data_IF_671228457293
#
_entry.id   IF_671228457293
#
_cell.length_a   1.000
_cell.length_b   1.000
_cell.length_c   1.000
_cell.angle_alpha   90.00
_cell.angle_beta   90.00
_cell.angle_gamma   90.00
#
_symmetry.space_group_name_H-M   'P 1'
#
loop_
_entity.id
_entity.type
_entity.pdbx_description
1 polymer ?
#
# COMPACT_ATOMS: atom_id res chain seq x y z
N UNK A 1 -11.66 30.30 -2.23
CA UNK A 1 -10.99 30.24 -0.42
C UNK A 1 -10.90 28.35 -0.49
N UNK A 2 -9.64 28.16 -0.02
CA UNK A 2 -9.31 26.87 0.17
C UNK A 2 -10.13 26.79 1.36
N UNK A 3 -10.27 25.39 1.47
CA UNK A 3 -11.68 25.19 2.75
C UNK A 3 -10.89 24.32 3.84
N UNK A 4 -9.39 24.12 3.34
CA UNK A 4 -8.75 23.39 4.54
C UNK A 4 -8.27 24.58 5.39
N UNK A 5 -8.11 24.41 6.62
CA UNK A 5 -7.95 24.81 7.86
C UNK A 5 -6.86 25.10 8.42
N UNK A 6 -5.61 25.08 9.00
CA UNK A 6 -4.86 24.17 9.45
C UNK A 6 -4.61 24.10 11.31
N UNK A 7 -5.65 24.18 11.57
CA UNK A 7 -6.38 22.77 12.02
C UNK A 7 -6.57 22.17 11.80
N UNK A 8 -7.20 22.01 10.18
CA UNK A 8 -7.81 20.34 9.91
C UNK A 8 -6.33 19.57 9.49
N UNK A 9 -5.01 20.57 9.05
CA UNK A 9 -4.17 19.50 8.76
C UNK A 9 -3.72 19.72 9.88
N UNK A 10 -3.19 19.94 10.99
CA UNK A 10 -2.89 19.80 11.86
C UNK A 10 -3.83 17.81 12.95
N UNK A 11 -4.97 17.89 12.64
CA UNK A 11 -5.51 16.94 12.72
C UNK A 11 -5.51 15.90 12.11
N UNK A 12 -5.01 15.90 11.07
CA UNK A 12 -4.85 14.93 9.93
C UNK A 12 -3.10 14.57 10.08
N UNK A 13 -2.86 15.22 10.58
CA UNK A 13 -1.02 14.84 10.34
C UNK A 13 -0.81 13.75 12.38
N UNK A 14 -2.06 14.33 12.86
CA UNK A 14 -1.91 13.30 14.54
C UNK A 14 -2.92 12.14 13.85
N UNK A 15 -3.91 11.76 13.10
CA UNK A 15 -4.48 10.99 12.69
C UNK A 15 -3.35 9.86 11.72
N UNK A 16 -2.55 10.55 10.94
CA UNK A 16 -2.08 9.90 10.03
C UNK A 16 -0.66 9.44 10.76
N UNK A 17 -0.12 9.65 12.11
CA UNK A 17 0.64 9.57 12.27
C UNK A 17 0.30 7.96 13.26
N UNK A 18 -0.72 7.83 13.56
CA UNK A 18 -1.40 7.16 14.50
C UNK A 18 -1.38 5.93 14.37
N UNK A 19 -2.28 5.92 12.31
CA UNK A 19 -1.98 5.20 11.27
C UNK A 19 -0.73 4.66 10.83
N UNK A 20 0.51 5.74 10.67
CA UNK A 20 1.80 4.90 10.18
C UNK A 20 2.47 3.93 11.28
N UNK A 21 2.33 4.30 12.85
CA UNK A 21 2.69 3.65 13.40
C UNK A 21 2.17 1.78 13.83
N UNK A 22 0.87 2.18 13.25
CA UNK A 22 -0.28 0.68 13.58
C UNK A 22 0.29 0.09 11.94
N UNK A 23 0.55 0.52 11.39
CA UNK A 23 0.94 -0.09 10.15
C UNK A 23 1.81 -0.75 10.20
N UNK A 24 2.59 -0.03 10.26
CA UNK A 24 4.39 -0.56 10.55
C UNK A 24 4.00 -1.82 11.41
N UNK A 25 3.74 -2.33 12.15
CA UNK A 25 3.38 -3.68 13.41
C UNK A 25 2.81 -4.13 12.60
N UNK A 26 1.37 -3.91 11.65
CA UNK A 26 0.33 -4.54 10.84
C UNK A 26 1.21 -5.26 9.32
N UNK A 27 2.31 -4.55 9.02
CA UNK A 27 3.05 -4.97 8.09
C UNK A 27 3.97 -6.33 8.41
N UNK A 28 4.18 -6.07 9.43
CA UNK A 28 5.43 -7.24 9.90
C UNK A 28 4.32 -8.57 10.15
N UNK A 29 3.42 -8.65 10.93
CA UNK A 29 2.61 -9.51 10.94
C UNK A 29 1.84 -10.21 10.24
N UNK A 30 1.65 -9.51 9.15
CA UNK A 30 1.56 -9.45 7.40
C UNK A 30 2.39 -10.19 6.56
N UNK A 31 3.69 -10.18 6.82
CA UNK A 31 4.74 -10.53 6.23
C UNK A 31 4.98 -12.13 6.55
N UNK A 32 4.69 -12.61 7.86
CA UNK A 32 4.85 -13.50 8.35
C UNK A 32 3.78 -14.60 8.54
N UNK A 33 2.30 -14.11 7.90
CA UNK A 33 0.71 -14.60 7.17
C UNK A 33 0.92 -14.44 6.39
N UNK A 34 0.86 -13.62 4.65
CA UNK A 34 0.75 -13.19 3.80
C UNK A 34 -1.07 -13.71 3.77
N UNK A 35 -1.37 -14.69 4.00
CA UNK A 35 -2.68 -15.40 3.54
C UNK A 35 -3.80 -14.58 4.79
N UNK A 36 -3.21 -14.37 5.83
CA UNK A 36 -4.28 -13.49 7.09
C UNK A 36 -4.94 -12.33 5.87
N UNK A 37 -6.44 -12.77 5.88
CA UNK A 37 -6.93 -11.92 5.02
C UNK A 37 -7.67 -10.92 6.42
N UNK A 38 -7.26 -10.86 7.44
CA UNK A 38 -7.92 -9.92 8.44
C UNK A 38 -7.13 -8.86 8.32
N UNK A 39 -5.60 -9.24 8.60
CA UNK A 39 -4.52 -8.08 8.69
C UNK A 39 -4.53 -7.55 7.18
N UNK A 40 -4.35 -8.38 5.93
CA UNK A 40 -4.47 -7.92 4.89
C UNK A 40 -5.35 -6.89 4.93
N UNK A 41 -6.55 -7.07 5.18
CA UNK A 41 -7.62 -5.67 5.35
C UNK A 41 -7.27 -4.62 5.89
N UNK A 42 -6.61 -4.98 7.12
CA UNK A 42 -6.46 -4.33 7.93
C UNK A 42 -5.55 -2.98 7.30
N UNK A 43 -4.15 -3.51 7.24
CA UNK A 43 -2.92 -2.99 6.03
C UNK A 43 -3.95 -2.19 5.15
N UNK A 44 -4.38 -2.40 4.15
CA UNK A 44 -5.10 -2.10 3.34
C UNK A 44 -6.01 -0.76 4.01
N UNK A 45 -6.42 -1.13 4.67
CA UNK A 45 -7.54 0.20 5.45
C UNK A 45 -6.70 1.07 5.76
N UNK A 46 -5.87 1.39 6.13
CA UNK A 46 -4.84 1.99 6.92
C UNK A 46 -4.14 3.06 5.78
N UNK A 47 -3.69 2.33 4.80
CA UNK A 47 -2.89 3.41 3.36
C UNK A 47 -4.69 3.94 2.59
N UNK A 48 -5.70 3.31 2.71
CA UNK A 48 -6.97 3.81 2.15
C UNK A 48 -7.23 4.97 2.66
N UNK A 49 -7.21 5.17 4.24
CA UNK A 49 -7.92 6.18 4.99
C UNK A 49 -6.99 7.37 4.23
N UNK A 50 -5.34 7.38 4.76
CA UNK A 50 -4.15 8.02 4.42
C UNK A 50 -4.22 9.07 3.26
N UNK A 51 -4.41 7.98 1.89
CA UNK A 51 -4.77 8.17 0.64
C UNK A 51 -6.35 9.20 0.89
N UNK A 52 -7.02 8.72 1.42
CA UNK A 52 -7.98 9.97 1.31
C UNK A 52 -8.01 11.41 2.19
N UNK A 53 -7.42 10.92 3.32
CA UNK A 53 -7.26 12.41 3.86
C UNK A 53 -6.08 13.20 3.28
N UNK A 54 -5.08 12.66 2.54
CA UNK A 54 -4.24 13.37 1.60
C UNK A 54 -4.65 14.02 0.27
N UNK A 55 -5.68 13.28 -0.09
CA UNK A 55 -5.96 13.53 -1.46
C UNK A 55 -7.46 14.94 -1.35
N UNK A 56 -7.99 14.56 0.50
CA UNK A 56 -8.54 16.25 0.69
C UNK A 56 -8.00 16.98 1.10
N UNK A 57 -6.70 17.14 1.65
CA UNK A 57 -6.08 18.05 1.58
C UNK A 57 -5.13 18.56 0.75
N UNK A 58 -5.07 18.02 -0.62
CA UNK A 58 -4.40 18.18 -1.79
C UNK A 58 -2.79 17.42 -1.45
N UNK A 59 -2.51 17.25 -0.50
CA UNK A 59 -0.92 16.05 -0.92
C UNK A 59 -0.83 15.38 -1.54
N UNK A 60 -0.55 16.00 -3.30
CA UNK A 60 -0.06 14.83 -4.39
C UNK A 60 0.68 13.64 -3.99
N UNK A 61 1.98 13.78 -3.51
CA UNK A 61 3.15 13.03 -3.22
C UNK A 61 2.73 11.54 -2.10
N UNK A 62 1.84 11.88 -1.21
CA UNK A 62 1.28 10.85 -0.34
C UNK A 62 0.20 9.94 -1.24
N UNK A 63 -0.49 11.03 -1.83
CA UNK A 63 -2.12 10.39 -2.46
C UNK A 63 -1.33 8.90 -3.44
N UNK A 64 -0.44 9.55 -4.64
CA UNK A 64 0.15 8.51 -5.01
C UNK A 64 1.22 7.25 -4.67
N UNK A 65 1.56 7.78 -3.34
CA UNK A 65 2.47 6.60 -2.79
C UNK A 65 1.53 5.89 -1.82
N UNK A 66 0.30 6.22 -1.22
CA UNK A 66 -1.09 5.18 -0.68
C UNK A 66 -1.64 4.38 -2.07
N UNK A 67 -1.60 5.30 -3.35
CA UNK A 67 -2.16 4.50 -4.07
C UNK A 67 -1.34 3.44 -4.50
N UNK A 68 -0.13 3.48 -5.07
CA UNK A 68 0.26 1.79 -5.22
C UNK A 68 0.80 1.01 -4.59
N UNK A 69 0.48 1.72 -3.20
CA UNK A 69 0.49 0.59 -1.97
C UNK A 69 -1.21 0.04 -2.48
N UNK A 70 -2.29 0.76 -2.06
CA UNK A 70 -3.22 0.38 -2.01
C UNK A 70 -3.82 -0.77 -3.24
N UNK A 71 -3.77 -0.46 -4.91
CA UNK A 71 -3.56 -1.39 -5.92
C UNK A 71 -3.00 -2.53 -5.68
N UNK A 72 -1.74 -2.74 -5.12
CA UNK A 72 -1.21 -3.83 -4.62
C UNK A 72 -1.65 -5.02 -3.71
N UNK A 73 -2.16 -4.30 -2.77
CA UNK A 73 -2.81 -4.52 -1.55
C UNK A 73 -4.39 -5.11 -1.67
N UNK A 74 -5.12 -4.61 -2.70
CA UNK A 74 -6.11 -4.62 -3.25
C UNK A 74 -6.16 -5.87 -4.56
N UNK A 75 -4.96 -6.38 -5.19
CA UNK A 75 -5.64 -7.12 -5.99
C UNK A 75 -4.81 -8.46 -5.12
N UNK A 76 -3.99 -8.64 -4.18
CA UNK A 76 -4.15 -9.23 -2.93
C UNK A 76 -5.30 -9.94 -2.42
N UNK A 77 -6.39 -8.97 -1.87
CA UNK A 77 -7.32 -8.94 -1.47
C UNK A 77 -8.68 -9.89 -2.25
N UNK A 78 -8.16 -9.63 -3.75
CA UNK A 78 -9.29 -10.50 -4.85
C UNK A 78 -8.74 -11.37 -5.18
N UNK A 79 -7.69 -12.40 -4.70
CA UNK A 79 -7.29 -13.03 -5.03
C UNK A 79 -6.27 -13.57 -6.03
N UNK A 80 -6.34 -12.16 -7.03
CA UNK A 80 -5.73 -11.49 -8.32
C UNK A 80 -4.15 -11.64 -8.54
N UNK A 81 -3.48 -11.47 -7.19
CA UNK A 81 -1.95 -11.52 -7.42
C UNK A 81 -1.78 -12.51 -5.82
N UNK A 82 -0.44 -12.86 -5.62
CA UNK A 82 -0.46 -13.03 -4.12
C UNK A 82 1.06 -11.84 -3.63
N UNK A 83 1.14 -11.55 -2.61
CA UNK A 83 2.70 -11.11 -2.15
C UNK A 83 3.59 -11.21 -1.81
N UNK A 84 4.72 -10.85 -2.17
CA UNK A 84 6.20 -11.72 -1.73
C UNK A 84 7.06 -10.44 -1.30
N UNK A 85 7.86 -11.00 -0.59
CA UNK A 85 8.73 -10.13 0.42
C UNK A 85 9.04 -8.78 -0.38
N UNK A 86 9.38 -8.61 -1.74
CA UNK A 86 9.38 -7.42 -2.49
C UNK A 86 8.56 -6.38 -2.22
N UNK A 87 7.01 -6.83 -2.21
CA UNK A 87 5.88 -5.88 -1.70
C UNK A 87 5.82 -5.18 -0.76
N UNK A 88 6.41 -6.42 0.74
CA UNK A 88 6.57 -6.15 1.93
C UNK A 88 7.76 -5.21 2.77
N UNK A 89 8.84 -5.24 1.82
CA UNK A 89 9.68 -4.59 1.68
C UNK A 89 9.49 -2.80 1.24
N UNK A 90 8.98 -2.77 0.23
CA UNK A 90 7.98 -1.39 -0.49
C UNK A 90 7.53 -1.15 0.31
N UNK A 91 6.55 -1.37 0.85
CA UNK A 91 5.60 -1.37 2.09
C UNK A 91 6.09 -0.45 3.27
N UNK A 92 7.03 -0.94 4.05
CA UNK A 92 8.45 -0.48 4.91
C UNK A 92 7.96 0.50 4.76
N UNK A 93 9.37 0.58 3.47
CA UNK A 93 9.52 1.85 2.99
C UNK A 93 8.87 2.65 2.79
N UNK A 94 7.78 2.50 2.16
CA UNK A 94 6.46 3.58 2.28
C UNK A 94 6.04 4.56 3.31
N UNK A 95 6.21 3.50 4.17
CA UNK A 95 5.85 4.18 5.34
C UNK A 95 7.05 5.32 5.97
N UNK A 96 8.16 4.50 5.97
CA UNK A 96 9.34 5.90 6.29
C UNK A 96 9.34 7.30 5.41
N UNK A 97 8.68 7.02 3.98
CA UNK A 97 8.29 7.92 3.32
C UNK A 97 7.29 9.24 3.62
N UNK A 98 6.21 8.19 3.74
CA UNK A 98 5.04 8.87 4.41
C UNK A 98 5.56 10.14 5.77
N UNK A 99 6.46 8.98 6.28
CA UNK A 99 6.72 9.76 7.83
C UNK A 99 7.28 11.15 7.11
N UNK A 100 7.91 11.12 6.46
CA UNK A 100 9.17 12.10 5.69
C UNK A 100 7.76 13.29 5.32
N UNK A 101 6.98 12.78 4.31
CA UNK A 101 5.81 13.49 3.67
C UNK A 101 5.07 14.41 5.21
N UNK A 102 4.51 13.48 6.34
CA UNK A 102 3.93 14.09 7.17
C UNK A 102 4.90 15.37 8.07
N UNK A 103 6.06 14.97 8.06
CA UNK A 103 6.90 15.99 8.86
C UNK A 103 7.56 17.54 8.21
N UNK A 104 7.23 17.33 6.30
CA UNK A 104 7.36 18.06 5.79
C UNK A 104 6.22 19.31 5.48
N UNK A 105 4.96 18.33 5.63
CA UNK A 105 3.61 19.20 5.65
C UNK A 105 3.84 19.94 7.23
N UNK A 106 4.06 19.34 8.45
CA UNK A 106 3.92 19.47 9.90
C UNK A 106 5.14 20.91 9.71
N UNK A 107 5.94 21.11 9.01
CA UNK A 107 6.83 22.15 8.67
C UNK A 107 6.61 23.09 8.21
N UNK A 108 5.04 22.99 7.49
CA UNK A 108 4.86 23.94 6.24
C UNK A 108 5.76 23.61 5.13
N UNK A 109 6.34 23.33 4.92
CA UNK A 109 7.24 22.69 3.44
C UNK A 109 6.58 21.31 2.40
N UNK A 110 7.06 21.44 1.18
CA UNK A 110 6.45 20.64 0.20
C UNK A 110 6.97 19.37 0.51
N UNK A 111 6.03 18.36 0.45
CA UNK A 111 6.61 17.05 0.65
C UNK A 111 7.31 17.02 -0.80
N UNK A 112 8.40 15.98 -0.79
CA UNK A 112 9.12 15.31 -1.78
C UNK A 112 8.21 14.49 -2.44
N UNK A 113 8.49 13.67 -3.60
CA UNK A 113 7.83 12.69 -4.09
C UNK A 113 8.59 11.29 -3.86
N UNK A 114 7.89 10.05 -3.37
CA UNK A 114 8.90 9.05 -2.99
C UNK A 114 9.27 8.38 -4.43
N UNK A 115 10.85 7.97 -4.55
CA UNK A 115 11.34 7.52 -5.81
C UNK A 115 10.51 6.61 -6.59
N UNK A 116 10.62 6.72 -7.68
CA UNK A 116 9.90 6.40 -8.77
C UNK A 116 10.06 4.68 -8.55
N UNK A 117 11.29 3.99 -8.53
CA UNK A 117 11.80 3.13 -7.90
C UNK A 117 11.02 2.74 -7.18
N UNK A 118 10.52 3.19 -6.14
CA UNK A 118 10.09 2.39 -5.21
C UNK A 118 8.32 2.54 -5.33
N UNK A 119 7.88 3.27 -6.27
CA UNK A 119 6.53 2.43 -6.41
C UNK A 119 6.76 1.81 -7.56
N UNK A 120 7.19 1.50 -8.23
CA UNK A 120 7.82 0.30 -9.50
C UNK A 120 7.67 -0.83 -9.02
N UNK A 121 8.44 -0.85 -7.49
CA UNK A 121 8.18 -2.32 -6.73
C UNK A 121 6.40 -2.73 -6.17
N UNK A 122 5.72 -1.39 -6.09
CA UNK A 122 4.22 -2.50 -6.00
C UNK A 122 3.75 -2.75 -7.72
N UNK A 123 4.38 -2.42 -8.92
CA UNK A 123 3.82 -3.08 -9.61
C UNK A 123 3.73 -4.97 -9.91
N UNK A 124 2.20 -4.91 -9.54
CA UNK A 124 1.81 -6.56 -9.63
C UNK A 124 2.62 -6.80 -11.04
N UNK A 125 2.86 -8.29 -10.69
CA UNK A 125 3.27 -9.17 -12.11
C UNK A 125 1.93 -10.05 -11.74
N UNK A 126 0.73 -10.71 -12.93
CA UNK A 126 0.15 -10.77 -12.79
C UNK A 126 0.69 -12.47 -12.63
N UNK A 127 -0.16 -13.05 -12.11
CA UNK A 127 0.20 -14.97 -11.55
C UNK A 127 0.32 -14.93 -13.51
N UNK A 128 0.92 -16.05 -13.34
CA UNK A 128 1.26 -16.77 -14.38
C UNK A 128 -0.01 -17.42 -14.55
N UNK A 129 -1.24 -17.10 -15.87
CA UNK A 129 -2.14 -17.75 -16.16
C UNK A 129 -2.07 -19.77 -16.03
N UNK A 130 -2.88 -20.09 -14.81
CA UNK A 130 -3.10 -21.11 -14.69
C UNK A 130 -2.57 -22.16 -15.97
N UNK A 131 -1.31 -22.91 -16.15
CA UNK A 131 -1.51 -23.66 -17.40
C UNK A 131 -2.31 -24.67 -17.48
N UNK A 132 -3.42 -24.92 -18.91
CA UNK A 132 -3.81 -25.87 -18.64
C UNK A 132 -3.26 -27.22 -18.67
N UNK A 133 -3.21 -27.97 -16.60
CA UNK A 133 -2.87 -29.14 -16.88
C UNK A 133 -3.31 -30.23 -17.76
N UNK A 134 -2.58 -30.60 -18.52
CA UNK A 134 -2.65 -31.49 -19.94
C UNK A 134 -3.35 -32.82 -19.08
N UNK A 135 -4.70 -33.53 -19.20
CA UNK A 135 -5.30 -34.27 -19.36
C UNK A 135 -4.27 -35.80 -18.93
N UNK A 136 -4.29 -36.48 -18.63
CA UNK A 136 -3.09 -37.28 -19.41
C UNK A 136 -4.23 -38.32 -20.49
N UNK A 137 -3.46 -38.33 -21.60
CA UNK A 137 -4.19 -39.24 -22.58
C UNK A 137 -4.59 -40.19 -22.28
N UNK A 138 -5.38 -41.07 -22.65
CA UNK A 138 -5.86 -42.35 -22.61
C UNK A 138 -4.45 -42.99 -23.44
N UNK A 139 -3.76 -44.06 -22.94
CA UNK A 139 -3.18 -44.89 -23.32
C UNK A 139 -3.89 -45.93 -24.35
N UNK A 140 -4.14 -45.83 -25.37
CA UNK A 140 -4.43 -46.68 -26.40
C UNK A 140 -3.56 -48.12 -26.31
N UNK A 141 -4.25 -48.76 -25.41
CA UNK A 141 -3.53 -50.71 -26.00
C UNK A 141 -3.53 -51.33 -26.70
N UNK A 142 -2.62 -52.09 -27.00
CA UNK A 142 -2.65 -52.92 -28.36
C UNK A 142 -3.84 -53.84 -28.75
#
# INVERSE_FOLDING_TARGET
>A
MSGVTPEIAADFIVEAQEILDRLGEQLVELERAPQDSEQLNAVFRGFHTLKGGAGFLGIQPMVELCHAAEETLGAARSGTAELDPLHFDAAQRSLDWLQAMLDAVAAGTEPEHAPPELIAQFALVAPPAPQPQAAPQPVAAP
#
